data_IF_842703667257
#
_entry.id   IF_842703667257
#
_cell.length_a   1.000
_cell.length_b   1.000
_cell.length_c   1.000
_cell.angle_alpha   90.00
_cell.angle_beta   90.00
_cell.angle_gamma   90.00
#
_symmetry.space_group_name_H-M   'P 1'
#
loop_
_entity.id
_entity.type
_entity.pdbx_description
1 polymer ?
#
# COMPACT_ATOMS: atom_id res chain seq x y z
N UNK A 1 -5.71 28.75 29.41
CA UNK A 1 -6.64 28.02 28.82
C UNK A 1 -6.43 27.69 27.15
N UNK A 2 -4.60 27.73 26.56
CA UNK A 2 -4.40 27.24 25.52
C UNK A 2 -4.40 25.67 25.35
N UNK A 3 -4.10 24.73 26.50
CA UNK A 3 -4.02 23.67 26.82
C UNK A 3 -5.24 22.16 25.99
N UNK A 4 -6.68 23.01 26.54
CA UNK A 4 -7.59 22.89 25.83
C UNK A 4 -7.74 22.21 24.65
N UNK A 5 -7.14 23.22 23.38
CA UNK A 5 -7.46 22.71 22.31
C UNK A 5 -6.51 22.02 22.00
N UNK A 6 -5.54 22.27 22.29
CA UNK A 6 -4.09 21.21 21.99
C UNK A 6 -4.43 19.74 22.06
N UNK A 7 -5.21 19.26 23.71
CA UNK A 7 -6.04 17.79 23.59
C UNK A 7 -6.92 17.48 22.62
N UNK A 8 -7.71 18.34 22.25
CA UNK A 8 -9.14 17.71 20.93
C UNK A 8 -8.49 17.89 20.30
N UNK A 9 -6.65 18.30 19.54
CA UNK A 9 -6.34 18.77 18.45
C UNK A 9 -5.93 16.92 18.09
N UNK A 10 -5.08 16.83 19.71
CA UNK A 10 -4.61 15.37 19.56
C UNK A 10 -5.76 14.26 19.17
N UNK A 11 -7.08 14.33 20.21
CA UNK A 11 -7.75 13.26 20.08
C UNK A 11 -8.51 13.11 18.67
N UNK A 12 -8.56 14.36 17.99
CA UNK A 12 -8.87 14.28 16.59
C UNK A 12 -8.33 13.34 15.69
N UNK A 13 -7.17 13.94 15.51
CA UNK A 13 -5.94 13.46 14.85
C UNK A 13 -5.40 11.68 15.26
N UNK A 14 -5.62 11.45 16.49
CA UNK A 14 -5.62 9.79 16.89
C UNK A 14 -6.70 9.59 15.96
N UNK A 15 -8.10 9.69 16.32
CA UNK A 15 -8.95 9.47 15.73
C UNK A 15 -9.07 9.50 13.52
N UNK A 16 -8.66 10.11 13.23
CA UNK A 16 -8.21 10.51 11.62
C UNK A 16 -7.05 9.51 11.51
N UNK A 17 -5.99 8.99 12.23
CA UNK A 17 -4.69 8.49 12.05
C UNK A 17 -5.61 6.92 12.02
N UNK A 18 -6.32 6.67 12.95
CA UNK A 18 -6.79 5.64 13.26
C UNK A 18 -7.55 4.52 12.39
N UNK A 19 -9.03 5.86 11.46
CA UNK A 19 -9.33 5.24 10.77
C UNK A 19 -8.49 5.45 9.50
N UNK A 20 -7.68 6.62 9.51
CA UNK A 20 -6.54 6.17 7.88
C UNK A 20 -5.71 4.62 7.73
N UNK A 21 -5.41 4.63 8.61
CA UNK A 21 -4.60 3.16 9.28
C UNK A 21 -5.35 1.55 9.35
N UNK A 22 -6.71 1.84 9.07
CA UNK A 22 -7.79 0.58 8.68
C UNK A 22 -8.20 0.30 7.51
N UNK A 23 -8.21 1.84 6.87
CA UNK A 23 -8.62 1.95 5.67
C UNK A 23 -7.72 1.88 4.69
N UNK A 24 -6.17 1.80 5.15
CA UNK A 24 -5.31 1.22 4.01
C UNK A 24 -5.50 -0.03 4.34
N UNK A 25 -5.50 -1.10 5.70
CA UNK A 25 -5.70 -2.40 5.81
C UNK A 25 -6.63 -2.94 5.32
N UNK A 26 -7.69 -1.96 4.94
CA UNK A 26 -8.69 -2.69 3.56
C UNK A 26 -8.36 -2.44 2.21
N UNK A 27 -7.77 -1.58 1.68
CA UNK A 27 -7.37 -0.85 0.36
C UNK A 27 -6.21 -2.53 0.08
N UNK A 28 -5.35 -2.64 1.17
CA UNK A 28 -4.31 -3.70 0.75
C UNK A 28 -4.68 -5.33 0.68
N UNK A 29 -5.67 -5.32 1.71
CA UNK A 29 -6.51 -6.60 1.28
C UNK A 29 -7.23 -6.48 0.18
N UNK A 30 -7.93 -5.71 -0.45
CA UNK A 30 -8.63 -5.70 -1.99
C UNK A 30 -7.50 -5.55 -2.50
N UNK A 31 -6.40 -4.68 -2.89
CA UNK A 31 -4.96 -5.41 -3.99
C UNK A 31 -5.23 -6.78 -4.76
N UNK A 32 -5.40 -8.01 -3.26
CA UNK A 32 -5.64 -9.25 -4.17
C UNK A 32 -6.85 -9.37 -4.94
N UNK A 33 -7.65 -9.51 -4.44
CA UNK A 33 -9.16 -9.36 -5.17
C UNK A 33 -9.71 -8.33 -6.69
N UNK A 34 -8.56 -7.28 -6.37
CA UNK A 34 -9.02 -6.48 -7.64
C UNK A 34 -7.73 -6.21 -9.01
N UNK A 35 -7.01 -7.34 -8.33
CA UNK A 35 -5.72 -7.67 -9.49
C UNK A 35 -6.31 -8.54 -10.88
N UNK A 36 -7.35 -7.32 -11.30
CA UNK A 36 -7.77 -7.65 -12.96
C UNK A 36 -7.39 -7.13 -13.79
N UNK A 37 -7.01 -6.16 -13.78
CA UNK A 37 -6.33 -5.29 -14.82
C UNK A 37 -4.75 -4.72 -14.31
N UNK A 38 -3.68 -4.75 -15.10
CA UNK A 38 -2.24 -4.51 -14.56
C UNK A 38 -2.21 -3.05 -14.02
N UNK A 39 -3.62 -2.29 -14.81
CA UNK A 39 -3.44 -0.48 -14.16
C UNK A 39 -4.18 -0.55 -13.16
N UNK A 40 -5.11 -1.23 -12.76
CA UNK A 40 -5.54 -1.69 -11.33
C UNK A 40 -4.60 -1.87 -10.28
N UNK A 41 -3.95 -2.46 -10.90
CA UNK A 41 -2.54 -2.58 -9.70
C UNK A 41 -1.59 -1.70 -9.57
N UNK A 42 -1.02 -1.17 -10.66
CA UNK A 42 -0.57 -0.15 -10.33
C UNK A 42 -0.67 1.08 -9.60
N UNK A 43 -2.21 1.31 -10.15
CA UNK A 43 -3.48 2.79 -9.38
C UNK A 43 -3.31 2.20 -7.81
N UNK A 44 -3.53 1.01 -7.74
CA UNK A 44 -3.76 0.32 -6.10
C UNK A 44 -2.58 0.54 -5.20
N UNK A 45 -1.75 0.08 -5.90
CA UNK A 45 -0.07 -0.17 -5.03
C UNK A 45 0.56 1.60 -4.71
N UNK A 46 0.46 2.21 -6.10
CA UNK A 46 0.51 3.69 -5.83
C UNK A 46 -0.12 4.14 -4.58
N UNK A 47 -1.63 4.10 -4.67
CA UNK A 47 -2.39 4.46 -4.11
C UNK A 47 -2.27 3.96 -2.20
N UNK A 48 -1.77 3.06 -2.05
CA UNK A 48 -1.40 2.44 -0.76
C UNK A 48 -0.07 3.23 -0.54
N UNK A 49 0.76 3.24 -1.23
CA UNK A 49 2.25 3.55 -0.53
C UNK A 49 2.15 5.02 0.05
N UNK A 50 1.26 5.82 -0.82
CA UNK A 50 0.79 7.40 -0.76
C UNK A 50 0.22 7.32 0.67
N UNK A 51 -0.56 6.68 0.92
CA UNK A 51 -1.28 6.60 2.00
C UNK A 51 -0.80 6.83 3.24
N UNK A 52 0.04 5.15 2.77
CA UNK A 52 1.49 4.55 4.23
C UNK A 52 2.50 5.91 4.51
N UNK A 53 2.88 6.59 3.25
CA UNK A 53 3.77 7.55 3.58
C UNK A 53 3.33 9.03 4.40
N UNK A 54 2.23 9.64 3.65
CA UNK A 54 1.71 10.67 4.51
C UNK A 54 0.83 9.85 5.54
N UNK A 55 0.41 9.05 6.56
CA UNK A 55 0.06 8.25 7.44
C UNK A 55 1.39 8.04 8.61
N UNK A 56 2.34 7.45 8.09
CA UNK A 56 3.09 7.60 8.63
C UNK A 56 4.18 8.96 9.09
N UNK A 57 4.18 9.72 8.11
CA UNK A 57 4.42 11.37 8.47
C UNK A 57 3.70 12.16 9.38
N UNK A 58 2.55 11.90 9.21
CA UNK A 58 1.70 12.37 10.45
C UNK A 58 1.52 11.50 11.96
N UNK A 59 1.98 10.30 11.89
CA UNK A 59 2.38 9.72 13.14
C UNK A 59 3.45 10.05 13.91
N UNK A 60 4.70 10.59 12.68
CA UNK A 60 6.10 11.24 13.21
C UNK A 60 5.49 12.51 13.90
N UNK A 61 4.78 13.29 13.59
CA UNK A 61 4.51 14.45 13.76
C UNK A 61 3.64 14.46 15.07
N UNK A 62 2.94 13.47 15.21
CA UNK A 62 1.89 13.92 16.47
C UNK A 62 2.40 12.95 17.68
N UNK A 63 3.82 11.97 17.72
CA UNK A 63 4.48 11.38 18.61
C UNK A 63 4.97 12.95 18.63
N UNK A 64 6.07 13.56 18.83
CA UNK A 64 6.68 14.95 18.10
C UNK A 64 6.04 15.82 19.19
N UNK A 65 4.99 15.71 19.23
CA UNK A 65 3.76 16.65 19.50
C UNK A 65 3.34 16.21 21.02
N UNK A 66 4.17 14.94 21.52
CA UNK A 66 3.68 13.92 23.06
C UNK A 66 2.11 13.70 23.12
N UNK A 67 1.99 13.56 21.64
CA UNK A 67 0.94 12.21 21.62
C UNK A 67 0.86 11.11 22.12
N UNK A 68 -0.30 10.54 22.96
CA UNK A 68 0.20 8.95 23.76
C UNK A 68 -1.11 8.44 22.41
N UNK A 69 -0.45 7.92 21.49
CA UNK A 69 -1.67 6.37 20.44
C UNK A 69 -2.00 5.15 21.54
N UNK A 70 -3.01 5.43 21.45
CA UNK A 70 -3.68 3.97 22.52
C UNK A 70 -2.83 4.18 23.57
N UNK A 71 -2.60 5.06 24.38
CA UNK A 71 -2.21 5.07 26.11
C UNK A 71 -0.92 4.43 25.99
N UNK A 72 -0.09 4.25 25.04
CA UNK A 72 1.29 3.51 24.73
C UNK A 72 2.25 4.56 24.11
N UNK A 73 2.83 5.52 24.61
CA UNK A 73 4.70 5.82 24.19
C UNK A 73 5.17 5.43 23.01
N UNK A 74 5.69 4.06 22.61
CA UNK A 74 6.23 3.34 22.06
C UNK A 74 5.41 3.06 20.42
N UNK A 75 4.22 3.12 20.74
CA UNK A 75 3.56 2.61 19.85
C UNK A 75 3.62 3.34 18.74
N UNK A 76 3.29 4.75 18.71
CA UNK A 76 2.77 5.69 17.50
C UNK A 76 4.58 5.23 16.15
N UNK A 77 5.65 5.45 16.92
CA UNK A 77 6.93 4.98 16.59
C UNK A 77 6.68 3.71 15.70
N UNK A 78 6.78 2.50 16.65
CA UNK A 78 6.27 1.54 15.79
C UNK A 78 5.48 0.99 14.44
N UNK A 79 4.31 1.81 15.09
CA UNK A 79 3.24 2.04 13.79
C UNK A 79 3.79 2.51 12.11
N UNK A 80 4.19 3.90 12.97
CA UNK A 80 5.13 4.35 11.83
C UNK A 80 6.01 3.34 10.64
N UNK A 81 7.43 3.03 11.53
CA UNK A 81 7.91 1.83 11.19
C UNK A 81 6.79 1.10 9.98
N UNK A 82 6.21 -0.08 10.54
CA UNK A 82 4.98 -0.76 10.25
C UNK A 82 4.61 -0.09 8.71
N UNK A 83 4.05 1.10 8.40
CA UNK A 83 3.62 1.91 7.53
C UNK A 83 4.34 2.29 6.47
N UNK A 84 6.37 2.20 7.12
CA UNK A 84 6.58 2.70 5.71
C UNK A 84 7.42 1.56 5.16
N UNK A 85 7.65 0.32 6.35
CA UNK A 85 7.48 -1.30 5.32
C UNK A 85 6.72 -1.43 4.78
N UNK A 86 5.81 -1.13 4.97
CA UNK A 86 4.66 -2.03 4.31
C UNK A 86 4.18 -1.08 3.07
N UNK A 87 4.81 -0.02 3.18
CA UNK A 87 4.76 0.58 1.94
C UNK A 87 5.57 0.54 0.48
N UNK A 88 6.77 0.01 1.21
CA UNK A 88 8.03 -0.36 0.39
C UNK A 88 7.66 -1.35 -0.39
N UNK A 89 6.79 -2.52 0.69
CA UNK A 89 6.69 -4.50 0.13
C UNK A 89 6.12 -4.21 -0.95
N UNK A 90 4.58 -3.30 -0.71
CA UNK A 90 3.58 -2.90 -1.75
C UNK A 90 4.35 -2.33 -2.84
N UNK A 91 5.40 -1.37 -3.19
CA UNK A 91 5.53 -1.45 -4.20
C UNK A 91 6.74 -2.57 -5.23
N UNK A 92 7.10 -3.15 -4.19
CA UNK A 92 8.19 -4.29 -4.48
C UNK A 92 7.42 -5.33 -5.06
N UNK A 93 6.45 -5.71 -4.67
CA UNK A 93 5.63 -7.10 -4.95
C UNK A 93 4.64 -6.72 -6.37
N UNK A 94 5.00 -6.77 -7.40
CA UNK A 94 3.79 -7.07 -8.65
C UNK A 94 3.11 -8.38 -8.50
N UNK A 95 1.72 -7.94 -8.34
CA UNK A 95 0.15 -9.63 -7.81
C UNK A 95 0.15 -9.80 -9.09
N UNK A 96 0.41 -9.37 -10.35
CA UNK A 96 0.75 -9.66 -11.79
C UNK A 96 2.08 -9.61 -12.20
N UNK A 97 2.73 -10.94 -11.87
CA UNK A 97 3.83 -11.17 -12.65
C UNK A 97 3.75 -11.11 -14.23
N UNK A 98 4.43 -9.78 -14.09
CA UNK A 98 4.70 -9.10 -15.99
C UNK A 98 5.73 -10.99 -15.53
N UNK A 99 5.28 -12.24 -16.99
CA UNK A 99 5.73 -13.25 -17.24
C UNK A 99 7.22 -12.86 -17.66
N UNK A 100 8.24 -12.83 -16.63
CA UNK A 100 9.41 -13.33 -16.47
C UNK A 100 9.68 -14.90 -16.80
N UNK A 101 9.16 -15.28 -16.18
CA UNK A 101 8.74 -16.60 -16.95
C UNK A 101 8.38 -16.78 -18.32
N UNK A 102 9.65 -16.62 -19.05
CA UNK A 102 9.51 -16.55 -20.58
C UNK A 102 9.28 -17.99 -20.99
N UNK A 103 8.22 -18.60 -20.51
CA UNK A 103 7.73 -20.17 -21.16
C UNK A 103 6.92 -19.32 -22.58
N UNK A 104 7.28 -19.58 -23.75
CA UNK A 104 6.52 -18.49 -24.73
C UNK A 104 4.94 -19.54 -24.79
N UNK A 105 4.33 -18.80 -24.64
CA UNK A 105 2.20 -19.80 -24.62
C UNK A 105 2.50 -20.61 -25.61
N UNK A 106 2.21 -21.67 -25.58
CA UNK A 106 2.18 -22.93 -26.09
C UNK A 106 1.15 -22.48 -27.64
N UNK A 107 0.51 -21.89 -27.23
CA UNK A 107 -0.75 -21.57 -28.39
C UNK A 107 -0.23 -20.28 -28.96
N UNK A 108 0.29 -19.69 -28.59
CA UNK A 108 1.56 -18.64 -30.02
C UNK A 108 2.62 -19.59 -30.92
N UNK A 109 3.12 -20.40 -30.27
CA UNK A 109 4.33 -21.25 -30.93
C UNK A 109 3.52 -21.90 -31.72
N UNK A 110 2.23 -22.66 -31.47
CA UNK A 110 1.89 -24.07 -32.74
C UNK A 110 1.38 -22.59 -33.92
N UNK A 111 0.87 -21.36 -33.74
CA UNK A 111 0.30 -20.52 -34.71
C UNK A 111 1.41 -20.14 -35.52
N UNK A 112 2.84 -19.79 -34.56
CA UNK A 112 3.78 -19.34 -35.25
C UNK A 112 4.41 -20.32 -36.25
N UNK A 113 4.48 -21.66 -35.49
CA UNK A 113 4.49 -23.28 -36.44
C UNK A 113 4.07 -22.91 -37.70
N UNK A 114 2.77 -22.73 -37.63
CA UNK A 114 1.55 -23.28 -38.46
C UNK A 114 1.47 -22.24 -39.63
N UNK A 115 1.67 -20.62 -39.61
CA UNK A 115 1.76 -19.90 -40.41
C UNK A 115 3.26 -20.30 -41.26
N UNK A 116 4.32 -20.53 -40.35
CA UNK A 116 5.83 -20.63 -41.35
C UNK A 116 5.73 -21.75 -42.61
N UNK A 117 4.77 -22.84 -42.18
CA UNK A 117 4.16 -24.38 -42.58
C UNK A 117 3.78 -24.15 -43.68
N UNK A 118 2.71 -22.84 -43.99
CA UNK A 118 2.11 -22.47 -44.82
C UNK A 118 2.83 -21.40 -46.01
N UNK A 119 3.75 -20.84 -45.92
CA UNK A 119 4.28 -20.40 -46.62
C UNK A 119 5.77 -20.54 -47.26
N UNK A 120 5.74 -21.94 -46.93
CA UNK A 120 7.05 -22.69 -47.95
C UNK A 120 6.08 -23.90 -49.01
#
# INVERSE_FOLDING_TARGET
MPLRIGHRMLELAETVISWSCGTIVVIWISIGTLARSIRLEHIAHNTVTLLCFLTAAGLIVFDRLGGEFWDTEPLANFLALMLVILGIVGQIIPIRGEEIQGEPNPHHLMKARKERESEE
#
